data_IF_881619024394
#
_entry.id   IF_881619024394
#
_cell.length_a   1.000
_cell.length_b   1.000
_cell.length_c   1.000
_cell.angle_alpha   90.00
_cell.angle_beta   90.00
_cell.angle_gamma   90.00
#
_symmetry.space_group_name_H-M   'P 1'
#
loop_
_entity.id
_entity.type
_entity.pdbx_description
1 polymer ?
#
# COMPACT_ATOMS: atom_id res chain seq x y z
N UNK A 1 17.81 -8.89 28.29
CA UNK A 1 17.09 -9.86 27.83
C UNK A 1 18.02 -9.83 26.55
N UNK A 2 18.80 -11.28 26.02
CA UNK A 2 19.55 -11.22 25.30
C UNK A 2 18.62 -11.39 23.78
N UNK A 3 19.68 -11.18 22.25
CA UNK A 3 19.02 -11.34 21.12
C UNK A 3 19.44 -12.58 21.09
N UNK A 4 18.47 -13.52 20.70
CA UNK A 4 18.85 -14.79 20.21
C UNK A 4 17.82 -15.18 19.00
N UNK A 5 18.90 -15.88 17.61
CA UNK A 5 18.19 -16.22 16.68
C UNK A 5 17.24 -17.04 16.23
N UNK A 6 16.08 -17.30 16.27
CA UNK A 6 14.81 -18.41 16.48
C UNK A 6 14.42 -18.85 15.42
N UNK A 7 15.38 -18.04 13.93
CA UNK A 7 15.58 -19.55 12.76
C UNK A 7 16.23 -18.28 11.54
N UNK A 8 17.13 -19.36 10.56
CA UNK A 8 17.07 -18.51 8.90
C UNK A 8 16.63 -19.24 7.99
N UNK A 9 16.12 -18.29 6.96
CA UNK A 9 15.16 -19.03 5.97
C UNK A 9 15.56 -18.39 4.52
N UNK A 10 15.77 -19.29 3.72
CA UNK A 10 15.99 -18.33 2.45
C UNK A 10 14.97 -17.94 1.65
N UNK A 11 15.26 -17.07 0.97
CA UNK A 11 14.32 -15.83 -0.11
C UNK A 11 13.62 -16.86 -0.56
N UNK A 12 12.78 -18.09 -0.84
CA UNK A 12 11.92 -18.82 -1.61
C UNK A 12 11.47 -19.76 -0.06
N UNK A 13 11.66 -19.30 0.70
CA UNK A 13 11.07 -20.67 2.11
C UNK A 13 9.47 -20.31 2.23
N UNK A 14 8.60 -21.17 1.96
CA UNK A 14 7.83 -21.56 1.68
C UNK A 14 6.96 -21.82 3.22
N UNK A 15 7.69 -22.01 4.72
CA UNK A 15 7.39 -21.62 5.79
C UNK A 15 7.23 -20.27 6.29
N UNK A 16 8.31 -19.45 5.33
CA UNK A 16 8.47 -18.01 6.12
C UNK A 16 7.10 -17.32 5.02
N UNK A 17 7.16 -17.62 3.83
CA UNK A 17 5.93 -17.31 3.17
C UNK A 17 4.44 -17.22 3.96
N UNK A 18 4.04 -18.85 4.63
CA UNK A 18 2.97 -18.90 5.36
C UNK A 18 2.61 -18.12 6.92
N UNK A 19 4.42 -17.79 7.50
CA UNK A 19 4.53 -17.09 8.54
C UNK A 19 4.15 -15.80 7.94
N UNK A 20 4.42 -15.22 6.99
CA UNK A 20 4.27 -13.59 6.51
C UNK A 20 2.75 -13.82 6.56
N UNK A 21 2.15 -14.68 5.32
CA UNK A 21 0.67 -14.07 5.17
C UNK A 21 -0.24 -14.59 6.16
N UNK A 22 0.26 -15.05 7.22
CA UNK A 22 -1.38 -15.54 8.41
C UNK A 22 -0.31 -14.46 9.29
N UNK A 23 0.39 -13.92 9.27
CA UNK A 23 1.06 -13.51 11.00
C UNK A 23 2.12 -11.69 10.57
N UNK A 24 0.98 -11.48 9.04
CA UNK A 24 2.07 -9.91 8.48
C UNK A 24 2.30 -8.65 9.21
N UNK A 25 1.28 -8.55 10.64
CA UNK A 25 0.98 -7.80 11.49
C UNK A 25 2.22 -7.73 12.65
N UNK A 26 2.52 -9.11 12.61
CA UNK A 26 3.97 -9.10 13.50
C UNK A 26 4.71 -8.56 13.09
N UNK A 27 5.30 -8.73 11.87
CA UNK A 27 6.39 -8.16 10.94
C UNK A 27 6.50 -6.89 10.88
N UNK A 28 5.39 -6.07 11.33
CA UNK A 28 5.29 -4.32 11.14
C UNK A 28 5.67 -3.84 12.45
N UNK A 29 5.92 -4.33 13.52
CA UNK A 29 5.78 -3.77 14.97
C UNK A 29 4.43 -3.69 15.09
N UNK A 30 3.27 -3.57 14.92
CA UNK A 30 2.00 -3.01 15.06
C UNK A 30 1.79 -2.92 16.60
N UNK A 31 2.52 -2.69 17.47
CA UNK A 31 1.67 -2.18 18.92
C UNK A 31 2.03 -0.78 18.72
N UNK A 32 0.97 -0.41 17.82
CA UNK A 32 0.67 1.53 18.56
C UNK A 32 -0.11 1.34 19.48
N UNK A 33 -0.02 1.85 20.38
CA UNK A 33 -0.43 1.95 21.93
C UNK A 33 -1.53 3.00 21.80
N UNK A 34 -1.91 3.88 20.14
CA UNK A 34 -3.43 3.90 20.13
C UNK A 34 -4.39 3.22 19.55
N UNK A 35 -5.41 3.21 20.35
CA UNK A 35 -6.37 2.11 20.10
C UNK A 35 -6.64 2.36 18.46
N UNK A 36 -6.75 2.37 17.55
CA UNK A 36 -6.97 2.78 16.01
C UNK A 36 -6.01 1.71 15.35
N UNK A 37 -6.17 0.45 15.59
CA UNK A 37 -5.35 -0.17 14.29
C UNK A 37 -6.28 -0.14 12.91
N UNK A 38 -6.33 0.56 12.03
CA UNK A 38 -6.79 0.51 10.79
C UNK A 38 -5.94 0.31 9.64
N UNK A 39 -4.69 -0.07 9.83
CA UNK A 39 -3.58 -0.77 9.03
C UNK A 39 -4.42 -1.86 8.68
N UNK A 40 -4.87 -2.41 7.62
CA UNK A 40 -5.60 -3.56 6.45
C UNK A 40 -4.03 -4.03 6.44
N UNK A 41 -4.32 -5.43 6.82
CA UNK A 41 -3.23 -6.42 6.37
C UNK A 41 -3.71 -7.54 5.69
N UNK A 42 -2.90 -8.61 4.78
CA UNK A 42 -3.78 -9.92 4.40
C UNK A 42 -3.60 -10.61 5.74
N UNK A 43 -3.56 -10.44 6.84
CA UNK A 43 -3.48 -11.18 8.07
C UNK A 43 -4.76 -10.71 8.58
N UNK A 44 -5.78 -9.53 8.76
CA UNK A 44 -6.47 -8.88 9.65
C UNK A 44 -7.70 -8.35 8.54
N UNK A 45 -7.86 -8.24 7.52
CA UNK A 45 -8.51 -7.69 5.83
C UNK A 45 -8.61 -8.87 5.30
N UNK A 46 -10.11 -8.74 4.61
CA UNK A 46 -10.29 -9.81 3.85
C UNK A 46 -10.17 -9.29 2.37
N UNK A 47 -10.42 -7.78 1.80
CA UNK A 47 -9.62 -6.97 0.96
C UNK A 47 -8.49 -7.08 0.64
N UNK A 48 -7.69 -6.80 1.80
CA UNK A 48 -5.96 -6.84 1.79
C UNK A 48 -5.62 -8.32 1.40
N UNK A 49 -6.16 -9.33 1.93
CA UNK A 49 -6.17 -10.63 1.44
C UNK A 49 -6.21 -11.58 -0.18
N UNK A 50 -7.24 -10.57 -0.09
CA UNK A 50 -7.66 -10.90 -1.71
C UNK A 50 -6.84 -10.13 -2.66
N UNK A 51 -6.28 -8.77 -2.20
CA UNK A 51 -5.73 -8.13 -2.82
C UNK A 51 -3.89 -8.85 -3.22
N UNK A 52 -3.19 -9.51 -2.05
CA UNK A 52 -2.25 -10.35 -2.33
C UNK A 52 -2.10 -11.53 -2.92
N UNK A 53 -3.41 -12.06 -2.82
CA UNK A 53 -3.97 -13.41 -3.78
C UNK A 53 -4.31 -13.21 -4.88
N UNK A 54 -3.97 -12.32 -5.36
CA UNK A 54 -3.99 -12.19 -6.90
C UNK A 54 -2.66 -11.05 -7.19
N UNK A 55 -2.07 -10.34 -6.76
CA UNK A 55 -0.92 -10.81 -7.15
C UNK A 55 0.40 -11.92 -7.13
N UNK A 56 -0.09 -12.65 -6.81
CA UNK A 56 0.38 -13.73 -6.28
C UNK A 56 0.05 -14.67 -7.44
N UNK A 57 -1.03 -14.69 -7.77
CA UNK A 57 -1.62 -15.45 -8.64
C UNK A 57 -0.85 -14.91 -10.40
N UNK A 58 -0.99 -13.47 -10.56
CA UNK A 58 -0.44 -12.61 -11.31
C UNK A 58 1.33 -13.07 -11.39
N UNK A 59 2.00 -13.06 -10.59
CA UNK A 59 3.34 -13.61 -10.65
C UNK A 59 3.53 -14.95 -11.14
N UNK A 60 2.65 -15.97 -10.60
CA UNK A 60 2.73 -17.03 -11.08
C UNK A 60 2.30 -17.69 -12.30
N UNK A 61 1.05 -16.39 -13.22
CA UNK A 61 0.61 -16.58 -14.40
C UNK A 61 1.69 -16.11 -15.40
N UNK A 62 2.55 -15.23 -14.78
CA UNK A 62 3.21 -14.29 -15.91
C UNK A 62 4.73 -15.62 -16.74
N UNK A 63 5.03 -15.04 -17.68
CA UNK A 63 5.98 -15.86 -18.38
C UNK A 63 7.61 -16.00 -17.66
N UNK A 64 7.66 -16.69 -17.24
CA UNK A 64 8.94 -17.50 -16.09
C UNK A 64 8.79 -16.73 -15.11
N UNK A 65 7.15 -17.30 -14.72
CA UNK A 65 6.66 -16.98 -13.23
C UNK A 65 6.85 -18.35 -12.70
N UNK A 66 6.27 -18.58 -11.63
CA UNK A 66 5.93 -19.52 -10.57
C UNK A 66 6.04 -19.60 -9.54
N UNK A 67 5.48 -20.40 -8.97
CA UNK A 67 5.51 -20.97 -7.59
C UNK A 67 6.41 -20.10 -6.38
N UNK A 68 7.60 -20.44 -6.85
CA UNK A 68 9.52 -19.87 -6.33
C UNK A 68 9.40 -18.62 -6.77
N UNK A 69 9.16 -17.70 -7.30
CA UNK A 69 9.66 -16.77 -8.54
C UNK A 69 8.49 -15.78 -7.13
N UNK A 70 6.96 -16.28 -6.64
CA UNK A 70 5.97 -15.33 -6.36
C UNK A 70 6.75 -15.40 -4.96
N UNK A 71 6.98 -16.50 -4.76
CA UNK A 71 7.68 -16.33 -2.65
C UNK A 71 8.59 -15.36 -3.05
N UNK A 72 9.30 -15.15 -3.62
CA UNK A 72 10.36 -14.62 -3.72
C UNK A 72 10.23 -12.83 -3.77
N UNK A 73 9.02 -12.54 -4.32
CA UNK A 73 8.70 -11.47 -4.91
C UNK A 73 7.84 -10.84 -3.57
N UNK A 74 7.28 -12.03 -2.74
CA UNK A 74 6.13 -11.81 -1.97
C UNK A 74 6.89 -11.57 -0.32
N UNK A 75 8.26 -12.23 -0.24
CA UNK A 75 9.49 -12.05 0.76
C UNK A 75 9.83 -11.16 0.65
N UNK A 76 10.61 -10.43 -0.60
CA UNK A 76 11.20 -9.34 -0.57
C UNK A 76 10.85 -8.04 -0.38
N UNK A 77 9.58 -7.80 0.12
CA UNK A 77 8.89 -6.39 0.74
C UNK A 77 9.28 -7.08 2.25
N UNK A 78 9.91 -7.76 2.88
CA UNK A 78 10.97 -7.94 4.50
C UNK A 78 12.14 -7.89 4.00
N UNK A 79 12.52 -7.03 5.58
CA UNK A 79 11.75 -6.12 6.24
C UNK A 79 11.13 -4.83 5.79
N UNK A 80 9.86 -4.63 7.13
CA UNK A 80 8.75 -4.22 6.60
C UNK A 80 9.17 -2.86 7.34
N UNK A 81 8.95 -1.73 6.36
CA UNK A 81 9.18 -0.56 7.44
C UNK A 81 7.91 0.09 7.89
N UNK A 82 7.61 -0.09 9.06
CA UNK A 82 6.65 0.53 9.86
C UNK A 82 6.36 1.87 9.67
N UNK A 83 7.46 2.38 9.68
CA UNK A 83 7.41 4.20 9.27
C UNK A 83 6.49 4.20 7.83
N UNK A 84 6.74 3.50 7.04
CA UNK A 84 6.20 4.06 5.89
C UNK A 84 4.68 3.98 5.82
N UNK A 85 3.92 3.27 6.63
CA UNK A 85 2.30 3.20 6.78
C UNK A 85 1.53 4.36 7.32
N UNK A 86 0.70 4.66 6.36
CA UNK A 86 -0.42 5.68 7.20
C UNK A 86 -1.53 4.76 7.97
N UNK A 87 -2.46 5.15 9.15
CA UNK A 87 -2.60 4.67 9.80
C UNK A 87 -4.52 5.38 9.61
N UNK A 88 -4.17 5.91 8.39
CA UNK A 88 -5.46 6.90 8.08
C UNK A 88 -7.04 5.98 7.87
N UNK A 89 -8.38 6.06 7.97
CA UNK A 89 -9.11 6.01 8.22
C UNK A 89 -9.66 5.81 6.47
N UNK A 90 -8.96 6.89 5.81
CA UNK A 90 -9.39 6.91 4.26
C UNK A 90 -9.04 5.97 3.65
N UNK A 91 -7.84 5.14 3.86
CA UNK A 91 -7.27 4.02 3.56
C UNK A 91 -7.58 2.36 4.00
N UNK A 92 -8.41 2.46 4.63
CA UNK A 92 -9.26 0.95 5.46
C UNK A 92 -9.80 0.39 4.36
N UNK A 93 -9.50 -0.59 3.37
CA UNK A 93 -10.05 -0.98 2.55
C UNK A 93 -11.57 -2.15 3.19
N UNK A 94 -11.89 -2.40 4.45
CA UNK A 94 -12.78 -2.70 4.35
C UNK A 94 -14.11 -1.23 4.39
N UNK A 95 -13.51 -0.12 4.55
CA UNK A 95 -14.62 1.17 4.28
C UNK A 95 -14.42 1.77 2.77
N UNK A 96 -13.74 1.28 2.27
CA UNK A 96 -13.72 2.09 0.88
C UNK A 96 -12.84 0.87 -0.61
N UNK A 97 -13.23 1.23 -1.29
CA UNK A 97 -12.79 0.54 -2.59
C UNK A 97 -12.16 1.58 -3.22
N UNK A 98 -10.90 1.68 -3.42
CA UNK A 98 -10.36 2.70 -4.60
C UNK A 98 -8.98 1.77 -5.30
N UNK A 99 -8.20 2.18 -6.24
CA UNK A 99 -7.15 1.84 -6.98
C UNK A 99 -5.72 1.59 -6.32
N UNK A 100 -5.38 0.84 -5.69
CA UNK A 100 -4.17 0.48 -4.31
C UNK A 100 -2.73 1.48 -5.33
N UNK A 101 -3.02 0.97 -6.81
CA UNK A 101 -1.68 2.08 -7.67
C UNK A 101 -1.57 2.83 -7.75
N UNK A 102 -2.76 4.10 -7.52
CA UNK A 102 -2.98 5.65 -7.31
C UNK A 102 -2.36 6.14 -5.74
N UNK A 103 -3.06 5.35 -5.14
CA UNK A 103 -2.97 5.73 -3.78
C UNK A 103 -2.88 4.08 -2.49
N UNK A 104 -2.06 4.11 -1.52
CA UNK A 104 -2.28 3.11 -0.75
C UNK A 104 -1.60 3.35 0.07
N UNK A 105 -1.44 2.49 1.61
CA UNK A 105 -2.07 2.16 3.05
C UNK A 105 -0.13 2.74 3.22
N UNK A 106 0.39 2.11 2.23
CA UNK A 106 2.03 2.11 1.94
C UNK A 106 2.84 3.76 1.42
N UNK A 107 3.09 4.46 2.15
CA UNK A 107 3.79 5.71 1.69
C UNK A 107 4.57 6.09 1.01
N UNK A 108 4.41 5.65 -0.39
CA UNK A 108 5.31 5.38 -1.31
C UNK A 108 4.62 6.59 -2.62
N UNK A 109 5.54 7.28 -3.31
CA UNK A 109 5.24 7.86 -4.63
C UNK A 109 4.85 7.44 -5.45
N UNK A 110 3.60 7.97 -6.17
CA UNK A 110 2.53 6.92 -7.05
C UNK A 110 2.85 7.49 -8.51
N UNK A 111 2.49 7.61 -9.36
CA UNK A 111 2.36 7.98 -10.85
C UNK A 111 1.18 9.30 -10.42
N UNK A 112 1.92 10.69 -11.08
CA UNK A 112 0.50 11.29 -11.01
C UNK A 112 -0.40 11.24 -12.49
N UNK A 113 -1.87 10.83 -11.97
CA UNK A 113 -2.72 11.03 -12.86
C UNK A 113 -3.47 12.12 -13.23
N UNK A 114 -4.22 11.99 -14.54
CA UNK A 114 -5.61 13.17 -14.18
C UNK A 114 -6.12 13.08 -14.62
N UNK A 115 -7.23 11.58 -13.94
CA UNK A 115 -8.12 11.53 -13.55
C UNK A 115 -7.99 11.23 -11.72
N UNK A 116 -8.98 12.29 -11.27
CA UNK A 116 -9.35 12.03 -10.00
C UNK A 116 -9.64 10.20 -9.24
N UNK A 117 -8.90 10.06 -8.45
CA UNK A 117 -8.94 8.88 -7.59
C UNK A 117 -10.05 8.47 -7.05
N UNK A 118 -10.73 7.72 -7.02
CA UNK A 118 -12.86 7.58 -6.56
C UNK A 118 -11.98 6.41 -5.68
N UNK A 119 -13.12 6.87 -4.38
CA UNK A 119 -13.22 6.35 -3.23
C UNK A 119 -14.45 5.85 -3.02
N UNK A 120 -15.10 4.51 -3.73
CA UNK A 120 -16.37 4.22 -3.70
C UNK A 120 -16.61 3.65 -2.01
N UNK A 121 -17.78 3.58 -1.66
CA UNK A 121 -18.04 2.63 -0.34
C UNK A 121 -17.91 1.31 -0.25
N UNK A 122 -17.61 0.30 0.71
CA UNK A 122 -17.77 -1.19 0.70
C UNK A 122 -19.08 -1.75 0.94
N UNK A 123 -19.90 -0.86 2.04
CA UNK A 123 -21.11 -1.08 1.94
C UNK A 123 -22.34 -1.21 1.14
N UNK A 124 -22.07 -0.08 0.15
CA UNK A 124 -23.29 0.23 -0.75
C UNK A 124 -22.81 0.94 -2.14
N UNK A 125 -21.43 0.94 -2.56
CA UNK A 125 -20.93 1.10 -3.72
C UNK A 125 -21.06 2.33 -3.77
N UNK A 126 -21.28 3.31 -3.59
CA UNK A 126 -21.81 4.52 -3.55
C UNK A 126 -20.19 5.27 -3.80
N UNK A 127 -19.94 6.45 -4.84
CA UNK A 127 -18.97 7.28 -4.64
C UNK A 127 -18.55 7.73 -3.54
N UNK A 128 -17.92 8.21 -2.41
CA UNK A 128 -18.15 9.20 -1.18
C UNK A 128 -17.59 10.57 -1.42
N UNK A 129 -15.91 9.76 -2.08
CA UNK A 129 -15.13 11.16 -2.61
C UNK A 129 -14.29 10.72 -3.49
N UNK A 130 -13.58 11.99 -3.77
CA UNK A 130 -12.25 11.86 -4.66
C UNK A 130 -11.01 12.83 -4.88
N UNK A 131 -10.45 12.35 -5.03
CA UNK A 131 -9.06 12.56 -4.83
C UNK A 131 -8.54 13.32 -6.07
N UNK A 132 -7.83 14.51 -5.93
CA UNK A 132 -6.96 15.11 -7.40
C UNK A 132 -5.42 14.98 -7.18
N UNK A 133 -4.75 14.13 -7.45
CA UNK A 133 -3.72 14.31 -6.87
C UNK A 133 -2.71 15.69 -7.96
N UNK A 134 -3.43 16.27 -8.43
CA UNK A 134 -2.95 17.34 -9.51
C UNK A 134 -2.92 18.07 -9.95
N UNK A 135 -2.79 19.08 -10.39
CA UNK A 135 -2.91 20.06 -11.35
C UNK A 135 -3.80 19.88 -12.65
N UNK A 136 -5.09 20.01 -12.48
CA UNK A 136 -5.81 20.14 -13.83
C UNK A 136 -5.72 21.25 -14.90
N UNK A 137 -4.80 21.02 -16.03
CA UNK A 137 -4.61 21.73 -17.06
C UNK A 137 -3.26 21.53 -17.78
N UNK A 138 -3.53 22.07 -18.84
CA UNK A 138 -2.39 21.88 -20.36
C UNK A 138 -0.99 22.23 -19.69
N UNK A 139 -0.49 22.31 -18.79
CA UNK A 139 1.04 22.46 -18.09
C UNK A 139 2.11 20.91 -18.05
N UNK A 140 1.32 19.65 -18.30
CA UNK A 140 1.69 18.51 -18.03
C UNK A 140 2.50 18.48 -19.59
N UNK A 141 3.79 18.92 -19.49
CA UNK A 141 4.92 18.70 -20.31
C UNK A 141 5.14 16.84 -20.49
N UNK A 142 4.85 16.40 -21.68
CA UNK A 142 4.89 15.09 -22.24
C UNK A 142 6.04 14.32 -21.71
N UNK A 143 7.19 15.06 -21.13
CA UNK A 143 7.81 14.22 -21.14
C UNK A 143 8.50 14.02 -19.46
N UNK A 144 8.12 14.66 -18.83
CA UNK A 144 8.47 14.42 -17.18
C UNK A 144 7.62 12.90 -16.00
N UNK A 145 7.83 12.21 -15.84
CA UNK A 145 7.20 11.35 -15.04
C UNK A 145 7.02 12.23 -13.46
N UNK A 146 5.85 12.61 -13.53
CA UNK A 146 5.22 13.38 -12.36
C UNK A 146 5.07 12.27 -11.40
N UNK A 147 5.61 12.60 -9.90
CA UNK A 147 5.04 11.33 -9.26
C UNK A 147 4.17 12.68 -7.81
N UNK A 148 3.44 11.78 -7.53
CA UNK A 148 2.68 12.52 -5.81
C UNK A 148 2.80 11.42 -4.88
N UNK A 149 3.13 11.66 -3.72
CA UNK A 149 2.94 11.22 -2.36
C UNK A 149 1.70 12.01 -1.53
N UNK A 150 1.33 10.88 -0.89
CA UNK A 150 -0.07 11.23 0.03
C UNK A 150 0.46 11.09 1.25
N UNK A 151 -0.15 12.29 1.68
CA UNK A 151 0.30 12.33 3.93
C UNK A 151 -0.92 12.48 3.98
N UNK A 152 -1.75 11.37 5.03
CA UNK A 152 -3.05 11.69 5.05
C UNK A 152 -2.95 11.77 6.88
N UNK A 153 -4.31 12.55 7.01
CA UNK A 153 -4.56 13.11 8.87
C UNK A 153 -4.82 11.80 9.26
N UNK A 154 -4.26 11.45 10.18
CA UNK A 154 -4.77 10.01 10.96
C UNK A 154 -6.11 10.22 11.27
N UNK A 155 -6.93 11.12 11.54
CA UNK A 155 -8.17 10.95 12.15
C UNK A 155 -8.92 12.15 12.01
N UNK A 156 -8.18 13.16 10.77
CA UNK A 156 -9.23 14.16 10.78
C UNK A 156 -9.75 14.06 8.77
N UNK A 157 -10.43 14.56 8.43
CA UNK A 157 -10.71 15.15 6.95
C UNK A 157 -9.61 15.75 6.32
N UNK A 158 -8.65 15.69 5.98
CA UNK A 158 -7.95 16.35 5.46
C UNK A 158 -5.97 15.31 4.88
N UNK A 159 -5.90 15.39 3.63
CA UNK A 159 -4.86 14.82 3.28
C UNK A 159 -3.85 15.73 2.21
N UNK A 160 -2.53 15.58 2.58
CA UNK A 160 -1.58 16.73 1.62
C UNK A 160 -1.22 15.84 0.49
N UNK A 161 -0.94 16.61 -0.65
CA UNK A 161 -0.41 15.90 -2.11
C UNK A 161 0.46 16.68 -2.29
N UNK A 162 1.66 16.02 -2.52
CA UNK A 162 2.78 16.58 -2.97
C UNK A 162 3.18 16.32 -4.19
N UNK A 163 3.48 16.97 -5.01
CA UNK A 163 3.76 16.41 -6.13
C UNK A 163 5.76 16.66 -6.26
N UNK A 164 6.53 16.02 -7.57
CA UNK A 164 7.24 16.02 -7.78
C UNK A 164 7.62 16.30 -8.73
N UNK A 165 7.85 17.75 -9.85
CA UNK A 165 7.97 17.72 -11.49
C UNK A 165 9.49 18.05 -11.57
N UNK A 166 10.47 17.18 -12.18
CA UNK A 166 11.69 17.09 -12.81
C UNK A 166 12.38 17.08 -10.95
N UNK A 167 12.62 18.21 -10.58
CA UNK A 167 13.31 18.93 -9.75
C UNK A 167 12.49 19.42 -8.54
N UNK A 168 11.40 19.89 -8.82
CA UNK A 168 10.86 20.96 -8.26
C UNK A 168 9.20 20.30 -6.87
N UNK A 169 9.16 20.39 -5.99
CA UNK A 169 8.15 20.10 -5.26
C UNK A 169 7.57 21.00 -4.85
N UNK A 170 5.63 20.22 -5.69
CA UNK A 170 4.40 21.63 -5.54
C UNK A 170 3.58 20.98 -4.33
N UNK A 171 3.25 20.94 -3.34
CA UNK A 171 2.32 20.45 -2.21
C UNK A 171 1.18 21.60 -2.34
N UNK A 172 -0.21 20.43 -2.24
CA UNK A 172 -1.31 21.02 -2.70
C UNK A 172 -2.27 20.34 -1.09
#
# INVERSE_FOLDING_TARGET
MGIYVLAVYDNASEELLYLFENFCDHFRNAKSNSGFQYTASPSNNMYAKLIQQRFQQTIMNAKGGGKVEATKRILAQLPISSQSFSSSPYLDLSLYSYDDKLVSVMERPKACTEYPIRFFARDSGFLKFRIFPGLQGKYLQPSSRHLVAFTFHPTDPFAISVQRINTDYIVF
#
